data_IF_936255473877
#
_entry.id   IF_936255473877
#
_cell.length_a   1.000
_cell.length_b   1.000
_cell.length_c   1.000
_cell.angle_alpha   90.00
_cell.angle_beta   90.00
_cell.angle_gamma   90.00
#
_symmetry.space_group_name_H-M   'P 1'
#
loop_
_entity.id
_entity.type
_entity.pdbx_description
1 polymer ?
#
# COMPACT_ATOMS: atom_id res chain seq x y z
N UNK A 1 38.63 0.91 -5.91
CA UNK A 1 38.93 -0.02 -4.11
C UNK A 1 38.86 1.47 -3.32
N UNK A 2 38.22 2.68 -3.26
CA UNK A 2 38.25 3.70 -2.20
C UNK A 2 36.78 4.54 -2.05
N UNK A 3 35.94 3.61 -2.19
CA UNK A 3 34.64 4.40 -1.90
C UNK A 3 34.15 3.20 -1.08
N UNK A 4 33.57 3.76 0.44
CA UNK A 4 32.72 3.24 1.29
C UNK A 4 31.01 4.03 0.60
N UNK A 5 30.11 2.76 0.00
CA UNK A 5 28.72 3.24 -0.35
C UNK A 5 28.12 3.41 0.75
N UNK A 6 26.96 4.31 1.36
CA UNK A 6 26.47 4.51 2.39
C UNK A 6 25.07 4.39 1.83
N UNK A 7 24.34 3.68 1.70
CA UNK A 7 22.85 4.09 1.13
C UNK A 7 21.84 4.99 2.31
N UNK A 8 21.58 5.81 1.87
CA UNK A 8 19.91 7.01 2.15
C UNK A 8 19.20 6.29 1.81
N UNK A 9 18.27 5.54 3.22
CA UNK A 9 16.72 5.72 3.16
C UNK A 9 16.22 6.36 2.84
N UNK A 10 14.83 6.49 2.28
CA UNK A 10 13.86 7.60 2.04
C UNK A 10 13.16 7.84 3.14
N UNK A 11 12.19 9.21 3.45
CA UNK A 11 11.74 9.36 4.73
C UNK A 11 10.24 8.78 4.58
N UNK A 12 9.88 8.48 6.13
CA UNK A 12 8.50 8.27 6.17
C UNK A 12 7.78 9.27 6.19
N UNK A 13 6.14 8.79 6.63
CA UNK A 13 5.15 10.24 6.42
C UNK A 13 5.72 11.31 7.98
N UNK A 14 5.72 10.56 8.85
CA UNK A 14 6.30 10.92 9.95
C UNK A 14 7.61 11.65 10.14
N UNK A 15 8.60 11.41 9.26
CA UNK A 15 10.01 11.93 9.25
C UNK A 15 9.69 13.29 8.12
N UNK A 16 9.26 12.80 7.44
CA UNK A 16 8.44 14.52 6.17
C UNK A 16 7.72 15.41 7.30
N UNK A 17 6.65 14.91 7.91
CA UNK A 17 5.98 15.57 8.87
C UNK A 17 6.72 16.56 9.77
N UNK A 18 8.18 15.92 10.48
CA UNK A 18 8.93 16.80 11.45
C UNK A 18 9.74 17.24 10.37
N UNK A 19 10.40 16.91 9.40
CA UNK A 19 11.23 17.58 8.51
C UNK A 19 10.71 18.81 8.45
N UNK A 20 9.58 18.96 7.74
CA UNK A 20 8.21 20.02 7.03
C UNK A 20 8.49 20.89 8.24
N UNK A 21 7.78 20.58 9.46
CA UNK A 21 7.51 21.12 10.43
C UNK A 21 8.68 22.03 11.51
N UNK A 22 9.90 21.35 11.48
CA UNK A 22 11.10 22.12 12.06
C UNK A 22 11.57 22.65 10.85
N UNK A 23 12.02 22.32 9.44
CA UNK A 23 12.80 22.83 8.67
C UNK A 23 12.36 23.64 7.73
N UNK A 24 11.38 23.00 7.22
CA UNK A 24 10.73 23.56 5.64
C UNK A 24 9.91 24.21 5.50
N UNK A 25 8.80 24.43 6.93
CA UNK A 25 7.65 25.85 6.72
C UNK A 25 9.04 26.32 7.39
N UNK A 26 9.30 26.74 8.18
CA UNK A 26 10.25 27.64 8.75
C UNK A 26 11.06 28.30 7.46
N UNK A 27 11.69 27.88 6.44
CA UNK A 27 12.57 27.96 5.11
C UNK A 27 11.68 28.79 4.60
N UNK A 28 10.62 27.77 3.79
CA UNK A 28 10.02 28.73 3.04
C UNK A 28 8.86 29.86 3.55
N UNK A 29 8.45 29.97 4.88
CA UNK A 29 8.30 31.35 5.15
C UNK A 29 9.03 32.56 5.45
N UNK A 30 10.34 32.23 5.66
CA UNK A 30 11.89 33.18 5.26
C UNK A 30 11.92 33.72 4.26
N UNK A 31 11.86 32.93 3.20
CA UNK A 31 11.85 33.18 1.54
C UNK A 31 10.85 34.00 1.36
N UNK A 32 9.82 33.88 1.75
CA UNK A 32 8.37 34.45 1.73
C UNK A 32 8.02 35.54 2.18
N UNK A 33 8.88 36.22 2.69
CA UNK A 33 8.47 37.17 4.06
C UNK A 33 7.48 37.14 5.12
N UNK A 34 7.32 36.18 5.74
CA UNK A 34 6.16 35.90 6.02
C UNK A 34 6.47 35.24 7.97
N UNK A 35 5.92 36.24 8.82
CA UNK A 35 5.76 36.23 10.50
C UNK A 35 5.28 34.29 10.58
N UNK A 36 5.92 34.33 11.32
CA UNK A 36 5.27 33.04 12.35
C UNK A 36 3.59 33.04 12.57
N UNK A 37 3.00 34.29 12.55
CA UNK A 37 1.56 34.72 13.08
C UNK A 37 0.72 34.63 11.21
N UNK A 38 1.77 34.72 10.65
CA UNK A 38 1.07 35.44 9.20
C UNK A 38 0.65 34.46 8.73
N UNK A 39 1.43 33.07 8.69
CA UNK A 39 0.86 31.37 8.14
C UNK A 39 1.03 30.27 9.34
N UNK A 40 -0.34 29.91 9.81
CA UNK A 40 0.17 28.57 10.15
C UNK A 40 -0.71 27.70 9.48
N UNK A 41 0.51 26.29 9.66
CA UNK A 41 -0.04 24.71 9.06
C UNK A 41 -0.08 23.94 9.89
N UNK A 42 -1.27 23.50 10.63
CA UNK A 42 -1.18 22.27 11.42
C UNK A 42 -0.82 20.79 10.71
N UNK A 43 -0.31 20.70 11.69
CA UNK A 43 0.20 18.97 11.38
C UNK A 43 -1.11 17.67 10.22
N UNK A 44 -2.27 18.20 10.53
CA UNK A 44 -3.31 18.33 9.54
C UNK A 44 -3.35 18.14 7.89
N UNK A 45 -2.82 19.45 7.83
CA UNK A 45 -2.86 20.06 6.89
C UNK A 45 -1.44 19.59 5.88
N UNK A 46 -0.30 19.70 6.64
CA UNK A 46 0.85 19.10 6.12
C UNK A 46 1.18 17.61 5.72
N UNK A 47 -0.07 16.75 6.56
CA UNK A 47 0.14 15.52 6.17
C UNK A 47 -1.30 15.33 5.18
N UNK A 48 -2.26 15.97 4.56
CA UNK A 48 -2.85 15.89 3.82
C UNK A 48 -2.21 16.78 2.75
N UNK A 49 -1.35 17.88 2.86
CA UNK A 49 -0.27 17.75 1.95
C UNK A 49 0.91 17.12 1.17
N UNK A 50 1.24 15.76 2.46
CA UNK A 50 2.29 15.45 1.80
C UNK A 50 1.28 13.95 1.23
N UNK A 51 0.43 13.80 1.70
CA UNK A 51 -0.41 12.78 0.90
C UNK A 51 -0.81 13.13 -0.38
N UNK A 52 -1.38 14.02 -0.45
CA UNK A 52 -2.04 14.48 -1.35
C UNK A 52 -1.21 15.16 -3.17
N UNK A 53 -0.26 15.48 -2.65
CA UNK A 53 0.28 16.38 -3.29
C UNK A 53 2.03 16.33 -3.54
N UNK A 54 2.22 15.04 -3.02
CA UNK A 54 3.84 14.78 -3.12
C UNK A 54 3.78 12.92 -3.60
N UNK A 55 4.84 12.77 -4.29
CA UNK A 55 5.14 11.83 -4.67
C UNK A 55 6.84 11.35 -4.49
N UNK A 56 7.13 11.46 -3.97
CA UNK A 56 8.91 11.16 -3.83
C UNK A 56 9.23 9.82 -2.53
N UNK A 57 10.66 9.57 -2.53
CA UNK A 57 11.31 8.78 -1.22
C UNK A 57 12.12 10.93 -0.53
N UNK A 58 12.37 11.49 -0.74
CA UNK A 58 12.96 12.89 -0.20
C UNK A 58 11.78 14.05 -0.02
N UNK A 59 12.22 15.19 0.05
CA UNK A 59 11.19 15.92 0.80
C UNK A 59 11.04 17.47 -0.23
N UNK A 60 11.81 17.27 -1.72
CA UNK A 60 11.98 18.00 -2.76
C UNK A 60 10.45 18.84 -2.99
N UNK A 61 9.86 18.27 -3.75
CA UNK A 61 8.29 18.14 -4.16
C UNK A 61 7.69 19.12 -2.75
N UNK A 62 7.64 18.33 -1.47
CA UNK A 62 6.75 18.71 -0.49
C UNK A 62 7.70 20.27 -0.40
N UNK A 63 8.67 20.37 -0.17
CA UNK A 63 9.23 22.22 -0.34
C UNK A 63 8.74 22.95 -1.16
N UNK A 64 8.51 22.49 -2.88
CA UNK A 64 8.09 23.35 -3.42
C UNK A 64 6.57 23.94 -3.36
N UNK A 65 6.10 22.73 -2.86
CA UNK A 65 4.52 22.73 -2.03
C UNK A 65 4.11 23.72 -1.50
N UNK A 66 5.07 23.91 -0.59
CA UNK A 66 5.01 24.59 0.85
C UNK A 66 5.32 25.91 -0.13
N UNK A 67 6.56 26.13 -0.49
CA UNK A 67 6.91 26.94 -1.11
C UNK A 67 5.93 28.05 -2.12
N UNK A 68 5.21 27.06 -2.77
CA UNK A 68 3.74 27.71 -3.27
C UNK A 68 2.31 28.07 -2.53
N UNK A 69 2.39 27.30 -1.31
CA UNK A 69 1.41 28.18 -0.24
C UNK A 69 1.74 29.39 0.37
N UNK A 70 3.04 29.66 0.50
CA UNK A 70 3.52 30.31 1.19
C UNK A 70 3.50 31.84 -0.03
N UNK A 71 3.87 31.80 -1.04
CA UNK A 71 3.81 32.48 -2.03
C UNK A 71 2.42 32.94 -2.51
N UNK A 72 1.35 31.96 -2.22
CA UNK A 72 0.13 32.29 -2.30
C UNK A 72 -0.88 33.41 -1.40
N UNK A 73 -0.41 32.75 0.39
CA UNK A 73 -0.61 33.87 0.87
C UNK A 73 0.47 35.08 1.12
N UNK A 74 0.96 35.41 1.17
CA UNK A 74 2.05 36.17 0.82
C UNK A 74 1.58 37.39 -0.40
N UNK A 75 0.93 36.93 -1.13
CA UNK A 75 0.19 37.96 -2.03
C UNK A 75 -0.98 38.42 -1.91
N UNK A 76 -1.79 37.37 -1.01
CA UNK A 76 -2.93 37.96 -0.11
C UNK A 76 -3.01 38.85 0.91
N UNK A 77 -1.70 38.73 1.67
CA UNK A 77 -1.52 39.89 2.56
C UNK A 77 -1.26 41.38 1.74
N UNK A 78 0.05 40.66 0.54
CA UNK A 78 -0.63 42.27 -0.06
C UNK A 78 -1.27 43.02 -0.64
N UNK A 79 -2.25 41.99 -1.31
CA UNK A 79 -3.57 42.44 -1.62
C UNK A 79 -4.58 43.14 -0.65
N UNK A 80 -4.14 43.33 0.46
CA UNK A 80 -4.84 43.61 1.75
C UNK A 80 -5.75 42.75 2.23
N UNK A 81 -5.60 41.72 2.30
CA UNK A 81 -6.21 40.63 3.16
C UNK A 81 -6.06 40.72 4.43
N UNK A 82 -6.64 39.21 5.35
CA UNK A 82 -6.25 39.37 5.97
C UNK A 82 -4.58 39.66 6.55
N UNK A 83 -4.52 39.95 8.46
CA UNK A 83 -3.13 40.34 8.39
C UNK A 83 -2.66 38.73 8.91
N UNK A 84 -3.30 37.58 8.84
CA UNK A 84 -2.40 36.39 9.25
C UNK A 84 -3.67 35.25 8.68
N UNK A 85 -3.05 33.70 8.10
CA UNK A 85 -4.17 32.60 7.63
C UNK A 85 -4.07 32.05 8.21
N UNK A 86 -4.89 30.91 8.55
CA UNK A 86 -4.59 29.49 8.95
C UNK A 86 -4.60 29.00 7.76
N UNK A 87 -4.30 28.09 7.20
CA UNK A 87 -4.62 27.16 5.85
C UNK A 87 -5.08 25.86 6.53
N UNK A 88 -6.24 24.97 6.23
CA UNK A 88 -6.95 23.86 6.49
C UNK A 88 -6.37 22.91 5.24
N UNK A 89 -7.03 21.59 5.37
CA UNK A 89 -6.81 20.46 4.32
C UNK A 89 -7.30 20.83 2.91
N UNK A 90 -9.11 21.57 3.60
CA UNK A 90 -9.96 22.04 2.64
C UNK A 90 -9.10 22.98 1.56
N UNK A 91 -8.72 23.95 1.89
CA UNK A 91 -8.01 24.89 1.24
C UNK A 91 -6.95 24.48 0.47
N UNK A 92 -6.25 23.65 0.63
CA UNK A 92 -5.12 22.99 -0.49
C UNK A 92 -5.53 22.65 -2.29
N UNK A 93 -7.02 22.56 -2.16
CA UNK A 93 -7.37 22.21 -3.80
C UNK A 93 -7.54 23.69 -4.49
N UNK A 94 -8.02 24.73 -2.95
CA UNK A 94 -7.93 25.85 -4.21
C UNK A 94 -6.67 27.50 -4.23
N UNK A 95 -5.71 26.36 -3.35
CA UNK A 95 -4.44 26.95 -3.53
C UNK A 95 -3.33 26.60 -4.15
N UNK A 96 -3.45 24.96 -4.58
CA UNK A 96 -2.42 24.15 -5.12
C UNK A 96 -3.07 23.34 -6.37
N UNK A 97 -4.44 23.66 -6.68
CA UNK A 97 -5.62 22.76 -7.67
C UNK A 97 -6.02 21.55 -6.79
N UNK A 98 -6.48 20.53 -7.71
CA UNK A 98 -7.17 19.45 -7.26
C UNK A 98 -5.90 18.52 -6.85
N UNK A 99 -6.59 17.73 -5.73
CA UNK A 99 -5.48 16.78 -5.42
C UNK A 99 -4.63 15.86 -6.79
N UNK A 100 -3.40 15.22 -6.44
CA UNK A 100 -2.65 15.29 -7.83
C UNK A 100 -2.06 13.82 -7.38
N UNK A 101 -2.51 12.94 -5.99
CA UNK A 101 -2.41 12.02 -5.72
C UNK A 101 -3.57 11.41 -5.04
N UNK A 102 -4.18 10.11 -5.09
CA UNK A 102 -4.94 9.26 -4.19
C UNK A 102 -4.18 8.66 -3.97
N UNK A 103 -4.51 7.91 -2.87
CA UNK A 103 -3.91 6.85 -1.89
C UNK A 103 -3.86 5.75 -2.97
N UNK A 104 -3.00 5.02 -3.96
CA UNK A 104 -3.15 4.27 -5.29
C UNK A 104 -3.63 2.90 -4.34
N UNK A 105 -3.23 2.23 -3.46
CA UNK A 105 -3.87 1.13 -3.06
C UNK A 105 -5.20 1.36 -2.56
N UNK A 106 -6.05 2.31 -1.88
CA UNK A 106 -7.49 2.57 -1.31
C UNK A 106 -8.34 2.10 -2.83
N UNK A 107 -7.66 3.17 -3.97
CA UNK A 107 -8.27 3.04 -5.39
C UNK A 107 -8.18 1.54 -5.75
N UNK A 108 -7.47 0.68 -5.74
CA UNK A 108 -6.96 -0.48 -6.42
C UNK A 108 -7.84 -1.81 -5.91
N UNK A 109 -7.82 -1.41 -4.56
CA UNK A 109 -8.82 -2.36 -3.78
C UNK A 109 -9.99 -2.24 -3.30
N UNK A 110 -10.54 -1.09 -4.26
CA UNK A 110 -12.09 -0.56 -3.64
C UNK A 110 -12.59 -1.91 -4.97
N UNK A 111 -12.59 -2.59 -5.75
CA UNK A 111 -13.46 -3.49 -6.36
C UNK A 111 -13.08 -5.19 -5.92
N UNK A 112 -13.71 -5.42 -5.05
CA UNK A 112 -13.71 -7.22 -4.80
C UNK A 112 -12.95 -8.00 -6.35
N UNK A 113 -11.81 -8.97 -5.63
CA UNK A 113 -10.75 -9.53 -7.04
C UNK A 113 -9.36 -8.57 -6.56
N UNK A 114 -9.06 -7.60 -5.81
CA UNK A 114 -7.74 -7.48 -5.83
C UNK A 114 -7.50 -7.00 -4.69
N UNK A 115 -6.24 -7.72 -4.38
CA UNK A 115 -5.48 -7.93 -3.07
C UNK A 115 -4.12 -7.10 -2.99
N UNK A 116 -3.58 -6.87 -2.17
CA UNK A 116 -2.28 -6.02 -2.00
C UNK A 116 -1.25 -6.84 -1.44
N UNK A 117 -0.35 -7.24 -1.97
CA UNK A 117 0.72 -8.26 -1.75
C UNK A 117 1.97 -7.13 -1.48
N UNK A 118 3.01 -8.06 -0.82
CA UNK A 118 4.16 -7.58 -0.23
C UNK A 118 5.49 -8.24 -1.34
N UNK A 119 6.26 -7.62 -1.79
CA UNK A 119 7.29 -8.62 -3.04
C UNK A 119 8.36 -7.89 -2.63
N UNK A 120 9.56 -9.06 -2.62
CA UNK A 120 11.17 -8.92 -2.57
C UNK A 120 11.14 -8.30 -3.74
N UNK A 121 12.20 -7.50 -4.42
CA UNK A 121 12.88 -7.27 -5.16
C UNK A 121 14.53 -7.16 -5.22
N UNK A 122 14.92 -7.59 -6.12
CA UNK A 122 16.38 -6.63 -6.10
C UNK A 122 16.92 -5.44 -5.61
N UNK A 123 16.27 -4.32 -5.55
CA UNK A 123 16.29 -2.99 -5.29
C UNK A 123 15.42 -3.08 -4.36
N UNK A 124 15.00 -3.65 -3.42
CA UNK A 124 14.36 -3.77 -2.42
C UNK A 124 12.75 -3.90 -2.22
N UNK A 125 12.07 -3.59 -1.64
CA UNK A 125 10.56 -4.67 -1.04
C UNK A 125 9.61 -3.25 -2.21
N UNK A 126 8.71 -4.35 -2.61
CA UNK A 126 7.52 -3.27 -3.37
C UNK A 126 6.13 -3.92 -3.30
N UNK A 127 5.07 -3.15 -3.32
CA UNK A 127 4.09 -3.53 -3.17
C UNK A 127 3.35 -3.72 -4.72
N UNK A 128 2.63 -5.08 -4.39
CA UNK A 128 1.85 -5.76 -5.65
C UNK A 128 0.27 -5.72 -5.61
N UNK A 129 -0.28 -5.42 -6.49
CA UNK A 129 -1.79 -6.07 -6.84
C UNK A 129 -1.88 -6.68 -7.40
N UNK A 130 -2.81 -7.35 -6.99
CA UNK A 130 -3.20 -8.95 -7.62
C UNK A 130 -4.44 -8.65 -7.99
N UNK A 131 -4.72 -8.98 -8.95
CA UNK A 131 -6.41 -8.12 -9.36
C UNK A 131 -6.84 -10.02 -10.09
N UNK A 132 -8.02 -10.02 -9.40
CA UNK A 132 -8.63 -11.36 -10.38
C UNK A 132 -9.83 -10.91 -11.15
N UNK A 133 -10.25 -11.31 -11.94
CA UNK A 133 -11.69 -11.28 -12.56
C UNK A 133 -12.06 -12.38 -13.06
N UNK A 134 -13.46 -12.77 -13.40
CA UNK A 134 -14.38 -13.92 -13.57
C UNK A 134 -15.16 -12.94 -14.91
N UNK A 135 -15.31 -14.51 -15.79
CA UNK A 135 -16.04 -13.85 -16.91
C UNK A 135 -16.88 -15.72 -17.49
N UNK A 136 -18.01 -15.46 -18.13
CA UNK A 136 -18.63 -16.57 -18.15
C UNK A 136 -17.49 -17.88 -19.24
N UNK A 137 -17.62 -19.25 -18.67
CA UNK A 137 -16.29 -19.55 -18.96
C UNK A 137 -16.66 -20.95 -18.83
N UNK A 138 -15.38 -21.63 -18.96
CA UNK A 138 -15.14 -23.12 -18.85
C UNK A 138 -14.45 -23.84 -17.54
N UNK A 139 -14.41 -22.76 -16.59
CA UNK A 139 -13.97 -23.20 -15.80
C UNK A 139 -11.94 -22.98 -15.71
N UNK A 140 -11.38 -22.43 -16.59
CA UNK A 140 -9.94 -21.83 -16.96
C UNK A 140 -9.19 -20.75 -16.19
N UNK A 141 -8.43 -20.96 -15.36
CA UNK A 141 -7.42 -20.03 -14.78
C UNK A 141 -6.41 -19.62 -16.17
N UNK A 142 -6.70 -17.97 -16.69
CA UNK A 142 -5.79 -17.49 -17.38
C UNK A 142 -4.93 -16.63 -16.50
N UNK A 143 -3.55 -16.56 -16.77
CA UNK A 143 -2.38 -15.69 -15.75
C UNK A 143 -1.81 -14.72 -17.15
N UNK A 144 -1.48 -13.75 -16.15
CA UNK A 144 -0.96 -12.82 -17.16
C UNK A 144 0.42 -12.02 -16.22
N UNK A 145 0.94 -10.91 -16.53
CA UNK A 145 1.80 -10.15 -15.66
C UNK A 145 3.12 -10.64 -15.74
N UNK A 146 3.71 -11.29 -16.92
CA UNK A 146 4.76 -12.05 -16.98
C UNK A 146 5.82 -12.56 -15.87
N UNK A 147 4.54 -13.85 -15.37
CA UNK A 147 4.85 -14.38 -14.32
C UNK A 147 6.05 -16.10 -14.48
N UNK A 148 6.63 -16.06 -13.74
CA UNK A 148 7.71 -16.88 -14.01
C UNK A 148 7.21 -18.38 -13.68
N UNK A 149 7.29 -19.51 -13.48
CA UNK A 149 6.86 -20.86 -13.39
C UNK A 149 6.91 -21.17 -12.03
N UNK A 150 7.80 -20.12 -11.00
CA UNK A 150 6.88 -21.03 -9.54
C UNK A 150 5.70 -19.92 -9.36
N UNK A 151 5.67 -18.61 -9.54
CA UNK A 151 4.20 -17.97 -9.38
C UNK A 151 2.95 -18.58 -9.89
N UNK A 152 3.43 -19.40 -11.30
CA UNK A 152 2.20 -19.90 -12.14
C UNK A 152 1.79 -21.14 -11.07
N UNK A 153 2.58 -22.19 -10.52
CA UNK A 153 2.31 -22.84 -9.60
C UNK A 153 1.47 -22.21 -8.40
N UNK A 154 2.42 -20.99 -7.54
CA UNK A 154 1.86 -20.26 -7.00
C UNK A 154 -0.06 -20.37 -6.79
N UNK A 155 -0.54 -19.96 -8.17
CA UNK A 155 -1.59 -19.32 -8.65
C UNK A 155 -2.29 -20.76 -8.66
N UNK A 156 -1.99 -21.65 -9.64
CA UNK A 156 -2.40 -23.12 -9.54
C UNK A 156 -2.80 -23.65 -7.50
N UNK A 157 -2.06 -23.59 -7.15
CA UNK A 157 -2.40 -23.82 -5.71
C UNK A 157 -3.21 -23.22 -5.04
N UNK A 158 -3.50 -21.77 -5.04
CA UNK A 158 -4.08 -20.87 -4.68
C UNK A 158 -5.59 -21.40 -5.06
N UNK A 159 -6.06 -21.77 -6.35
CA UNK A 159 -7.02 -21.62 -6.87
C UNK A 159 -7.52 -23.10 -6.80
N UNK A 160 -6.74 -24.08 -6.62
CA UNK A 160 -7.08 -25.36 -5.92
C UNK A 160 -7.42 -25.71 -4.54
N UNK A 161 -7.10 -25.12 -3.70
CA UNK A 161 -7.16 -24.42 -2.57
C UNK A 161 -8.63 -23.93 -2.31
N UNK A 162 -8.90 -23.27 -2.68
CA UNK A 162 -10.10 -22.07 -3.05
C UNK A 162 -11.20 -22.94 -3.53
N UNK A 163 -11.17 -23.54 -4.55
CA UNK A 163 -11.88 -25.33 -4.79
C UNK A 163 -12.06 -25.37 -3.82
N UNK A 164 -11.48 -26.57 -3.29
CA UNK A 164 -11.71 -27.62 -2.11
C UNK A 164 -12.22 -26.88 -1.03
N UNK A 165 -12.17 -25.60 -0.70
CA UNK A 165 -12.86 -25.03 0.46
C UNK A 165 -13.79 -24.25 0.50
N UNK A 166 -14.42 -24.28 -1.22
CA UNK A 166 -15.73 -23.25 -1.85
C UNK A 166 -16.45 -23.51 -0.74
N UNK A 167 -17.20 -24.63 -0.13
CA UNK A 167 -18.22 -24.27 0.65
C UNK A 167 -18.18 -23.84 2.35
N UNK A 168 -16.92 -23.82 2.73
CA UNK A 168 -16.24 -23.39 3.73
C UNK A 168 -16.53 -21.55 4.23
N UNK A 169 -16.19 -21.34 2.51
CA UNK A 169 -16.74 -19.52 1.98
C UNK A 169 -17.89 -18.97 1.52
N UNK A 170 -18.94 -20.06 1.27
CA UNK A 170 -20.26 -19.89 0.79
C UNK A 170 -20.17 -19.90 -0.52
N UNK A 171 -18.96 -20.05 -1.10
CA UNK A 171 -18.55 -19.95 -2.64
C UNK A 171 -19.54 -20.94 -3.19
N UNK A 172 -20.75 -21.05 -4.54
CA UNK A 172 -21.20 -21.76 -5.01
C UNK A 172 -20.36 -22.58 -6.23
N UNK A 173 -20.20 -23.70 -5.97
CA UNK A 173 -19.49 -24.60 -6.93
C UNK A 173 -19.45 -24.17 -8.87
N UNK A 174 -20.74 -23.78 -8.63
CA UNK A 174 -21.76 -23.93 -10.09
C UNK A 174 -20.79 -22.29 -10.57
N UNK A 175 -20.53 -21.72 -9.82
CA UNK A 175 -19.98 -20.13 -10.36
C UNK A 175 -18.33 -20.06 -10.37
N UNK A 176 -17.59 -21.50 -9.94
CA UNK A 176 -16.29 -21.82 -10.58
C UNK A 176 -15.95 -22.26 -11.56
N UNK A 177 -16.75 -23.79 -11.76
CA UNK A 177 -17.09 -24.13 -13.14
C UNK A 177 -17.13 -23.90 -14.20
N UNK A 178 -18.41 -22.93 -14.13
CA UNK A 178 -19.13 -22.10 -15.20
C UNK A 178 -18.11 -20.56 -15.52
N UNK A 179 -17.20 -20.17 -14.94
CA UNK A 179 -16.43 -18.83 -15.24
C UNK A 179 -15.03 -19.40 -15.41
N UNK A 180 -14.57 -18.74 -16.49
CA UNK A 180 -12.57 -18.21 -16.63
C UNK A 180 -12.58 -17.10 -15.76
N UNK A 181 -11.53 -17.36 -14.96
CA UNK A 181 -11.01 -17.08 -14.06
C UNK A 181 -9.49 -16.49 -14.37
N UNK A 182 -9.53 -14.90 -14.71
CA UNK A 182 -8.04 -14.16 -15.04
C UNK A 182 -7.54 -13.64 -14.14
N UNK A 183 -6.24 -14.14 -13.57
CA UNK A 183 -5.52 -13.53 -12.68
C UNK A 183 -4.21 -12.91 -13.65
N UNK A 184 -4.14 -11.25 -12.95
CA UNK A 184 -3.61 -10.39 -13.39
C UNK A 184 -2.51 -9.66 -12.22
N UNK A 185 -1.01 -9.89 -12.34
CA UNK A 185 -0.36 -9.04 -12.09
C UNK A 185 1.28 -8.20 -11.98
N UNK A 186 0.18 -6.84 -12.19
CA UNK A 186 0.65 -6.08 -12.87
C UNK A 186 1.94 -5.63 -12.73
N UNK A 187 2.81 -5.61 -13.34
CA UNK A 187 4.06 -4.93 -13.07
C UNK A 187 5.07 -4.35 -14.63
N UNK A 188 5.70 -3.49 -14.54
CA UNK A 188 7.25 -3.25 -15.54
C UNK A 188 7.93 -4.28 -15.83
N UNK A 189 9.54 -3.60 -16.27
CA UNK A 189 10.33 -4.89 -16.73
C UNK A 189 10.73 -5.85 -15.88
N UNK A 190 10.27 -6.24 -14.69
CA UNK A 190 11.25 -7.24 -13.58
C UNK A 190 10.24 -8.42 -13.27
N UNK A 191 10.56 -9.57 -13.41
CA UNK A 191 10.28 -10.82 -13.89
C UNK A 191 9.81 -11.12 -12.30
N UNK A 192 8.16 -11.87 -12.49
CA UNK A 192 7.77 -12.21 -10.54
C UNK A 192 7.70 -13.84 -10.39
N UNK A 193 8.98 -13.96 -9.91
CA UNK A 193 9.08 -15.23 -9.69
C UNK A 193 9.32 -15.71 -7.95
N UNK A 194 8.74 -16.49 -7.43
CA UNK A 194 8.58 -16.62 -5.86
C UNK A 194 7.05 -16.80 -5.35
N UNK A 195 7.07 -18.09 -4.03
CA UNK A 195 6.19 -18.25 -3.64
C UNK A 195 5.54 -17.38 -2.76
N UNK A 196 5.37 -16.18 -2.69
CA UNK A 196 5.54 -15.45 -0.75
C UNK A 196 4.01 -14.76 -1.43
N UNK A 197 3.38 -14.70 -2.83
CA UNK A 197 1.95 -14.13 -3.36
C UNK A 197 1.64 -15.06 -3.33
N UNK A 198 1.28 -16.64 -2.03
CA UNK A 198 0.21 -17.39 -2.58
C UNK A 198 -0.96 -17.17 -1.67
N UNK A 199 -0.94 -16.18 -0.51
CA UNK A 199 -1.98 -15.89 0.32
C UNK A 199 -2.47 -14.90 -0.17
N UNK A 200 -1.94 -14.04 -0.76
CA UNK A 200 -2.36 -12.61 -1.69
C UNK A 200 -3.48 -13.45 -3.15
N UNK A 201 -2.99 -14.47 -3.60
CA UNK A 201 -3.66 -14.94 -4.63
C UNK A 201 -4.66 -15.22 -4.08
N UNK A 202 -4.71 -16.36 -3.17
CA UNK A 202 -5.88 -17.03 -2.27
C UNK A 202 -6.77 -15.43 -2.22
N UNK A 203 -6.35 -15.14 -1.28
CA UNK A 203 -7.24 -13.49 -0.94
C UNK A 203 -8.20 -13.17 -1.86
N UNK A 204 -7.10 -12.45 -3.10
CA UNK A 204 -7.86 -11.92 -4.12
C UNK A 204 -9.07 -12.94 -4.90
N UNK A 205 -8.64 -13.99 -5.34
CA UNK A 205 -9.93 -14.80 -5.35
C UNK A 205 -11.09 -15.30 -4.63
N UNK A 206 -10.64 -15.46 -3.13
CA UNK A 206 -12.30 -15.24 -2.66
C UNK A 206 -12.79 -13.97 -1.98
N UNK A 207 -11.83 -12.79 -2.03
CA UNK A 207 -12.41 -11.63 -2.88
C UNK A 207 -13.40 -11.34 -3.74
N UNK A 208 -12.66 -11.93 -4.76
CA UNK A 208 -13.36 -12.22 -6.13
C UNK A 208 -15.27 -12.55 -6.05
N UNK A 209 -14.83 -13.92 -5.45
CA UNK A 209 -15.59 -15.21 -5.40
C UNK A 209 -17.04 -14.65 -4.60
N UNK A 210 -16.43 -14.26 -3.03
CA UNK A 210 -17.55 -13.93 -2.29
C UNK A 210 -17.98 -12.45 -2.58
N UNK A 211 -17.83 -11.60 -3.51
CA UNK A 211 -17.68 -10.14 -3.32
C UNK A 211 -17.27 -9.36 -2.16
N UNK A 212 -17.09 -10.31 -1.61
CA UNK A 212 -16.12 -8.81 -0.20
C UNK A 212 -15.19 -8.38 -0.84
N UNK A 213 -14.91 -7.15 -0.84
CA UNK A 213 -13.79 -6.41 -0.72
C UNK A 213 -12.43 -6.23 0.11
N UNK A 214 -11.07 -6.14 -0.04
CA UNK A 214 -9.76 -6.39 0.64
C UNK A 214 -9.83 -5.16 1.14
N UNK A 215 -9.41 -4.70 2.40
CA UNK A 215 -9.19 -4.22 3.64
C UNK A 215 -7.68 -2.86 2.40
N UNK A 216 -8.15 -1.19 2.39
CA UNK A 216 -7.09 -0.98 1.74
C UNK A 216 -5.68 -0.38 2.45
N UNK A 217 -6.17 -0.76 3.87
CA UNK A 217 -5.04 0.06 5.22
C UNK A 217 -4.27 -1.76 5.06
N UNK A 218 -4.40 -2.66 4.37
CA UNK A 218 -4.28 -4.02 4.45
C UNK A 218 -3.12 -5.03 3.77
N UNK A 219 -2.27 -5.48 3.83
CA UNK A 219 -0.77 -6.18 2.79
C UNK A 219 -0.68 -7.32 3.39
N UNK A 220 -0.80 -7.98 2.42
CA UNK A 220 0.28 -9.61 3.19
C UNK A 220 1.37 -10.28 2.46
N UNK A 221 1.79 -11.38 2.83
CA UNK A 221 2.76 -11.94 2.39
C UNK A 221 2.61 -13.78 3.45
N UNK A 222 3.24 -14.10 1.84
CA UNK A 222 3.31 -15.72 2.63
C UNK A 222 2.95 -16.62 1.00
N UNK A 223 3.92 -17.85 1.32
CA UNK A 223 3.46 -19.21 0.58
C UNK A 223 2.01 -19.71 1.09
N UNK A 224 1.55 -20.52 0.46
CA UNK A 224 0.56 -21.64 1.01
C UNK A 224 0.90 -22.91 0.15
N UNK A 225 0.57 -24.18 1.46
CA UNK A 225 0.12 -25.21 1.08
C UNK A 225 -1.14 -25.28 0.33
N UNK A 226 -1.69 -26.51 -0.42
CA UNK A 226 -2.65 -27.24 -0.74
C UNK A 226 -3.68 -27.36 0.34
N UNK A 227 -3.43 -27.49 1.57
CA UNK A 227 -3.80 -27.80 2.67
C UNK A 227 -4.04 -26.52 3.77
N UNK A 228 -3.94 -25.31 3.15
CA UNK A 228 -4.47 -24.10 3.59
C UNK A 228 -3.39 -23.30 4.33
N UNK A 229 -2.21 -24.25 5.27
CA UNK A 229 -1.33 -23.86 5.98
C UNK A 229 -0.28 -22.46 5.05
N UNK A 230 -0.53 -21.20 5.80
CA UNK A 230 0.55 -20.22 5.53
C UNK A 230 2.31 -20.38 5.36
N UNK A 231 3.36 -21.06 4.76
CA UNK A 231 4.53 -21.27 4.79
C UNK A 231 5.68 -19.77 5.01
N UNK A 232 6.53 -19.91 5.89
CA UNK A 232 7.03 -18.48 5.98
C UNK A 232 8.05 -18.19 4.62
N UNK A 233 8.45 -16.75 4.80
CA UNK A 233 9.30 -16.10 3.54
C UNK A 233 10.27 -15.60 3.83
N UNK A 234 11.05 -14.93 2.61
CA UNK A 234 12.15 -14.30 3.00
C UNK A 234 12.26 -12.91 2.44
N UNK A 235 12.66 -12.12 3.13
CA UNK A 235 12.80 -10.45 2.87
C UNK A 235 11.82 -10.16 3.50
N UNK A 236 11.64 -9.89 4.81
CA UNK A 236 10.29 -9.66 5.73
C UNK A 236 10.80 -8.14 6.43
N UNK A 237 11.96 -7.51 6.53
CA UNK A 237 12.08 -6.62 7.11
C UNK A 237 12.14 -5.74 5.56
N UNK A 238 12.53 -5.68 4.40
CA UNK A 238 12.14 -4.53 3.39
C UNK A 238 10.26 -4.65 2.31
N UNK A 239 10.15 -6.21 3.07
CA UNK A 239 8.51 -6.40 2.64
C UNK A 239 7.66 -4.86 3.34
N UNK A 240 8.23 -5.21 5.00
CA UNK A 240 7.74 -4.05 6.45
C UNK A 240 7.99 -2.75 5.76
N UNK A 241 9.16 -2.53 5.05
CA UNK A 241 9.40 -1.17 5.04
C UNK A 241 8.98 -0.64 3.24
N UNK A 242 8.32 -1.68 2.75
CA UNK A 242 7.70 -1.16 1.53
C UNK A 242 6.34 -1.04 1.61
N UNK A 243 5.44 -1.72 2.87
CA UNK A 243 4.34 -1.72 3.24
C UNK A 243 4.15 0.01 3.42
N UNK A 244 5.07 0.08 5.08
CA UNK A 244 5.41 1.61 4.87
C UNK A 244 4.85 2.84 4.07
N UNK A 245 6.13 2.12 3.55
CA UNK A 245 6.61 3.44 2.66
C UNK A 245 4.78 3.61 1.78
N UNK A 246 3.93 2.52 1.25
CA UNK A 246 3.25 2.60 0.48
C UNK A 246 1.60 2.99 1.48
N UNK A 247 2.05 3.15 2.73
CA UNK A 247 0.90 3.94 3.68
C UNK A 247 0.02 3.25 4.69
N UNK A 248 0.29 2.01 4.26
CA UNK A 248 -0.30 0.26 4.76
C UNK A 248 0.04 0.67 6.12
N UNK A 249 -1.25 0.11 7.14
CA UNK A 249 -0.83 -0.02 8.51
C UNK A 249 -0.94 -1.76 9.02
N UNK A 250 -1.30 -2.33 8.41
CA UNK A 250 -1.43 -3.60 8.67
C UNK A 250 -0.80 -4.49 7.73
N UNK A 251 0.07 -5.26 8.42
CA UNK A 251 0.73 -6.35 7.52
C UNK A 251 0.46 -7.62 8.16
N UNK A 252 -0.16 -8.66 7.34
CA UNK A 252 -0.17 -10.26 7.45
C UNK A 252 1.20 -10.92 7.10
N UNK A 253 1.63 -11.33 8.06
CA UNK A 253 2.98 -12.39 8.07
C UNK A 253 2.77 -13.75 8.33
N UNK A 254 3.43 -14.62 7.82
CA UNK A 254 3.70 -15.88 7.57
C UNK A 254 4.07 -16.06 9.75
N UNK A 255 3.17 -16.93 10.58
CA UNK A 255 3.54 -16.84 12.31
C UNK A 255 5.21 -17.59 12.35
N UNK A 256 5.45 -18.09 11.56
CA UNK A 256 6.63 -18.80 11.51
C UNK A 256 7.57 -18.05 11.29
N UNK A 257 7.15 -16.68 10.56
CA UNK A 257 8.17 -15.16 10.20
C UNK A 257 8.43 -14.41 11.74
N UNK A 258 8.00 -14.82 12.75
CA UNK A 258 8.30 -14.01 14.13
C UNK A 258 9.19 -13.78 15.07
N UNK A 259 10.14 -15.16 14.26
CA UNK A 259 11.73 -14.32 14.62
C UNK A 259 12.03 -13.70 13.70
N UNK A 260 12.12 -13.36 12.52
CA UNK A 260 12.45 -12.17 12.01
C UNK A 260 11.81 -11.11 12.03
N UNK A 261 11.09 -10.58 13.72
CA UNK A 261 10.84 -9.55 14.22
C UNK A 261 11.60 -8.28 14.23
N UNK A 262 12.36 -8.94 15.13
CA UNK A 262 13.38 -8.27 15.49
C UNK A 262 14.23 -7.24 14.52
N UNK A 263 14.33 -7.79 13.39
CA UNK A 263 15.47 -7.39 12.57
C UNK A 263 14.73 -6.19 11.87
N UNK A 264 13.18 -6.39 12.10
CA UNK A 264 12.63 -4.92 11.94
C UNK A 264 12.46 -3.75 12.47
N UNK A 265 13.04 -2.29 12.41
CA UNK A 265 13.51 -1.03 12.53
C UNK A 265 12.17 -1.29 13.54
N UNK A 266 12.66 -0.21 15.06
CA UNK A 266 11.77 -0.02 15.79
C UNK A 266 10.61 0.82 15.50
N UNK A 267 10.95 1.81 14.85
CA UNK A 267 10.00 2.76 14.00
C UNK A 267 9.01 1.93 13.25
N UNK A 268 9.15 1.14 12.23
CA UNK A 268 8.69 0.26 11.17
C UNK A 268 7.53 -0.11 12.54
N UNK A 269 8.14 -0.87 13.32
CA UNK A 269 7.47 -1.73 14.24
C UNK A 269 6.19 -1.08 15.19
N UNK A 270 6.37 0.09 15.48
CA UNK A 270 5.95 1.25 16.21
C UNK A 270 4.96 1.70 14.87
N UNK A 271 4.50 1.68 13.87
CA UNK A 271 3.76 2.53 12.90
C UNK A 271 3.06 1.12 12.37
N UNK A 272 3.46 0.19 12.33
CA UNK A 272 2.67 -1.04 11.77
C UNK A 272 2.14 -1.78 12.83
N UNK A 273 0.78 -2.18 12.58
CA UNK A 273 -0.15 -3.55 13.25
C UNK A 273 0.22 -5.29 12.45
N UNK A 274 1.17 -5.64 12.93
CA UNK A 274 2.10 -6.83 12.61
C UNK A 274 0.90 -7.89 13.45
N UNK A 275 -0.07 -8.57 12.37
CA UNK A 275 -1.03 -9.84 12.39
C UNK A 275 -0.34 -11.19 11.43
N UNK A 276 -0.34 -12.11 12.43
CA UNK A 276 0.84 -13.41 12.78
C UNK A 276 -0.16 -14.79 11.91
N UNK A 277 -0.40 -14.63 11.08
CA UNK A 277 -0.89 -15.98 10.16
C UNK A 277 -0.47 -17.28 9.99
N UNK A 278 -1.34 -18.45 10.43
CA UNK A 278 -0.77 -19.94 10.76
C UNK A 278 -1.59 -20.41 9.25
N UNK A 279 -2.82 -20.27 8.93
CA UNK A 279 -3.55 -20.62 7.74
C UNK A 279 -3.68 -19.65 7.08
N UNK A 280 -4.80 -19.44 5.85
CA UNK A 280 -5.12 -18.74 4.77
C UNK A 280 -6.67 -18.25 5.00
N UNK A 281 -7.15 -19.17 6.02
CA UNK A 281 -8.43 -18.48 6.96
C UNK A 281 -8.01 -17.09 7.42
N UNK A 282 -7.32 -17.02 8.82
CA UNK A 282 -6.78 -16.27 9.72
C UNK A 282 -6.25 -15.08 8.29
N UNK A 283 -5.58 -15.33 7.12
CA UNK A 283 -5.77 -14.01 5.99
C UNK A 283 -7.23 -13.44 6.09
N UNK A 284 -7.82 -14.34 5.28
CA UNK A 284 -9.07 -13.63 4.94
C UNK A 284 -9.96 -13.12 6.05
N UNK A 285 -9.93 -13.85 7.19
CA UNK A 285 -10.88 -12.68 8.56
C UNK A 285 -10.23 -11.54 8.48
N UNK A 286 -9.16 -11.32 8.18
CA UNK A 286 -8.51 -10.11 8.73
C UNK A 286 -8.21 -9.18 8.08
N UNK A 287 -8.80 -9.40 6.21
CA UNK A 287 -8.35 -8.98 4.95
C UNK A 287 -9.67 -8.10 4.37
N UNK A 288 -10.23 -9.23 4.82
CA UNK A 288 -11.98 -9.21 3.93
C UNK A 288 -12.74 -8.57 4.62
N UNK A 289 -13.44 -7.20 4.47
CA UNK A 289 -14.54 -6.41 4.85
C UNK A 289 -15.38 -7.55 5.08
N UNK A 290 -16.63 -7.15 6.25
CA UNK A 290 -17.28 -7.73 6.81
C UNK A 290 -18.59 -7.88 5.81
N UNK A 291 -19.39 -8.56 5.03
CA UNK A 291 -20.33 -8.98 3.80
C UNK A 291 -21.42 -7.59 4.61
N UNK A 292 -21.50 -7.01 3.47
CA UNK A 292 -22.86 -6.51 3.99
C UNK A 292 -23.99 -7.20 3.51
N UNK A 293 -24.92 -7.84 4.75
CA UNK A 293 -26.13 -8.28 4.76
C UNK A 293 -26.90 -7.78 3.78
N UNK A 294 -27.04 -8.21 2.08
CA UNK A 294 -27.80 -7.76 0.97
C UNK A 294 -29.29 -8.74 1.51
#
# INVERSE_FOLDING_TARGET
DRMEIIPLSGYTEEDKMHIASRYLVPRQREAAGLTAEQLVLEEDTLLALIRGYTREAGCRSLERELGAICRWVAVRIAEGGSSGMQIHPDDLATILGPQRFENEVASRVALPGVATGLAWTPVGGDILFIEASKSPGNGRLILTGQLGDVMKESAQAAMSLVKARAADWQIAQESIDKSDIHIHIPAGAIPKDGPSAGVTLAVALISLLTGRKVRPDVAMTGEISLRGLVLPVGGIKEKVLAALRAGIHTVLLPARNRRDYEDIPENARQQLTFIWIERVEDAVAQALEMGQEG
#
